data_IF_483398849257
#
_entry.id   IF_483398849257
#
_cell.length_a   1.000
_cell.length_b   1.000
_cell.length_c   1.000
_cell.angle_alpha   90.00
_cell.angle_beta   90.00
_cell.angle_gamma   90.00
#
_symmetry.space_group_name_H-M   'P 1'
#
loop_
_entity.id
_entity.type
_entity.pdbx_description
1 polymer ?
#
# COMPACT_ATOMS: atom_id res chain seq x y z
N UNK A 1 3.62 16.02 -16.76
CA UNK A 1 1.66 16.65 -16.98
C UNK A 1 1.45 15.83 -17.68
N UNK A 2 0.19 15.15 -17.04
CA UNK A 2 -0.74 14.06 -17.92
C UNK A 2 -1.84 15.03 -17.60
N UNK A 3 -3.09 15.08 -18.98
CA UNK A 3 -4.07 15.17 -19.01
C UNK A 3 -4.92 13.68 -19.16
N UNK A 4 -5.79 13.47 -18.59
CA UNK A 4 -6.86 12.73 -18.41
C UNK A 4 -8.44 13.01 -18.33
N UNK A 5 -9.18 12.55 -18.14
CA UNK A 5 -10.56 12.59 -18.28
C UNK A 5 -10.89 12.24 -16.60
N UNK A 6 -11.76 13.31 -16.36
CA UNK A 6 -11.91 13.19 -15.31
C UNK A 6 -13.13 11.89 -14.95
N UNK A 7 -14.09 11.97 -16.15
CA UNK A 7 -14.61 10.04 -15.82
C UNK A 7 -13.26 9.30 -15.97
N UNK A 8 -12.51 9.00 -16.26
CA UNK A 8 -11.87 7.72 -15.77
C UNK A 8 -11.24 7.23 -14.33
N UNK A 9 -10.98 6.01 -14.59
CA UNK A 9 -10.86 5.45 -13.52
C UNK A 9 -9.88 5.67 -12.60
N UNK A 10 -9.32 5.52 -11.32
CA UNK A 10 -8.18 5.19 -10.85
C UNK A 10 -6.99 4.15 -11.30
N UNK A 11 -8.13 2.84 -11.75
CA UNK A 11 -6.93 1.74 -12.80
C UNK A 11 -5.97 3.01 -14.24
N UNK A 12 -7.07 3.69 -14.91
CA UNK A 12 -6.81 4.36 -15.77
C UNK A 12 -5.66 5.43 -14.96
N UNK A 13 -5.67 6.19 -14.33
CA UNK A 13 -4.86 7.09 -13.84
C UNK A 13 -3.36 6.15 -13.65
N UNK A 14 -3.52 5.04 -12.80
CA UNK A 14 -2.48 4.07 -12.13
C UNK A 14 -1.53 3.77 -13.97
N UNK A 15 -2.24 3.23 -14.82
CA UNK A 15 -1.56 2.54 -16.15
C UNK A 15 -1.23 4.28 -16.75
N UNK A 16 -1.53 5.14 -16.70
CA UNK A 16 -1.26 6.56 -17.37
C UNK A 16 0.05 7.09 -16.43
N UNK A 17 0.62 6.58 -14.89
CA UNK A 17 1.07 7.45 -14.30
C UNK A 17 2.95 6.03 -14.69
N UNK A 18 1.98 4.81 -14.91
CA UNK A 18 3.09 3.46 -15.13
C UNK A 18 3.86 4.00 -16.51
N UNK A 19 2.66 4.07 -17.14
CA UNK A 19 3.46 4.00 -18.68
C UNK A 19 4.31 5.12 -18.87
N UNK A 20 3.69 6.32 -18.50
CA UNK A 20 5.27 7.97 -18.83
C UNK A 20 6.36 7.60 -17.56
N UNK A 21 6.27 6.62 -16.58
CA UNK A 21 7.89 6.36 -16.42
C UNK A 21 8.51 4.99 -16.96
N UNK A 22 7.60 4.57 -17.71
CA UNK A 22 8.05 3.35 -18.28
C UNK A 22 7.98 1.82 -17.66
N UNK A 23 7.22 2.07 -16.32
CA UNK A 23 7.07 0.42 -15.92
C UNK A 23 5.97 0.40 -16.74
N UNK A 24 5.75 -1.73 -16.44
CA UNK A 24 5.18 -2.33 -16.75
C UNK A 24 3.98 -2.44 -16.61
N UNK A 25 3.36 -1.80 -15.25
CA UNK A 25 2.21 -1.61 -14.47
C UNK A 25 1.60 -3.10 -13.81
N UNK A 26 2.17 -3.94 -13.72
CA UNK A 26 1.67 -5.42 -13.42
C UNK A 26 2.02 -5.86 -11.82
N UNK A 27 2.56 -4.94 -10.93
CA UNK A 27 2.64 -4.99 -9.81
C UNK A 27 1.65 -4.34 -8.87
N UNK A 28 1.44 -4.60 -7.55
CA UNK A 28 0.57 -4.12 -6.69
C UNK A 28 0.34 -2.11 -6.42
N UNK A 29 -0.63 -1.43 -6.38
CA UNK A 29 -0.78 -0.32 -6.17
C UNK A 29 -1.60 0.38 -5.55
N UNK A 30 -1.43 1.32 -5.16
CA UNK A 30 -2.44 2.36 -4.01
C UNK A 30 -2.37 3.33 -4.35
N UNK A 31 -3.41 4.13 -3.94
CA UNK A 31 -3.31 5.95 -4.09
C UNK A 31 -3.93 5.99 -2.77
N UNK A 32 -3.35 7.18 -2.43
CA UNK A 32 -3.26 7.50 -0.58
C UNK A 32 -3.93 9.20 -1.41
N UNK A 33 -4.75 9.52 -0.32
CA UNK A 33 -5.04 10.84 0.13
C UNK A 33 -4.43 11.51 0.81
N UNK A 34 -3.99 13.14 0.46
CA UNK A 34 -2.60 13.71 0.61
C UNK A 34 -3.34 15.28 1.12
N UNK A 35 -2.28 16.05 1.65
CA UNK A 35 -2.57 17.47 1.73
C UNK A 35 -1.49 18.37 0.89
N UNK A 36 -1.53 19.26 0.95
CA UNK A 36 -0.57 20.23 0.81
C UNK A 36 0.88 19.99 0.90
N UNK A 37 1.06 19.41 2.59
CA UNK A 37 2.24 19.20 2.70
C UNK A 37 2.78 17.43 2.85
N UNK A 38 2.16 16.73 2.18
CA UNK A 38 2.26 15.30 1.56
C UNK A 38 2.36 14.45 2.83
N UNK A 39 1.25 14.86 3.39
CA UNK A 39 0.66 13.47 4.33
C UNK A 39 0.16 12.97 3.87
N UNK A 40 0.66 11.26 4.27
CA UNK A 40 0.08 10.21 3.72
C UNK A 40 -1.71 9.91 4.74
N UNK A 41 -2.97 9.77 3.81
CA UNK A 41 -3.67 9.74 4.66
C UNK A 41 -4.70 8.77 4.31
N UNK A 42 -5.92 8.79 3.85
CA UNK A 42 -6.49 7.59 3.71
C UNK A 42 -6.37 6.47 2.55
N UNK A 43 -6.00 5.13 2.43
CA UNK A 43 -5.63 4.31 1.66
C UNK A 43 -6.90 3.92 0.66
N UNK A 44 -6.60 4.22 -0.83
CA UNK A 44 -7.24 3.76 -2.04
C UNK A 44 -6.76 2.61 -2.68
N UNK A 45 -6.85 1.57 -2.23
CA UNK A 45 -6.51 0.26 -2.49
C UNK A 45 -6.90 -0.02 -4.06
N UNK A 46 -6.09 -0.61 -4.78
CA UNK A 46 -6.27 -0.98 -6.72
C UNK A 46 -6.69 -2.12 -6.43
N UNK A 47 -5.98 -3.35 -5.79
CA UNK A 47 -6.39 -4.48 -5.19
C UNK A 47 -6.28 -4.85 -4.26
N UNK A 48 -7.15 -5.96 -3.62
CA UNK A 48 -7.33 -6.36 -2.17
C UNK A 48 -6.97 -7.55 -2.37
N UNK A 49 -6.23 -8.32 -1.32
CA UNK A 49 -6.16 -9.99 -1.46
C UNK A 49 -7.81 -10.76 -0.92
N UNK A 50 -8.00 -9.50 0.16
CA UNK A 50 -10.08 -10.46 0.49
C UNK A 50 -11.06 -9.53 0.19
N UNK A 51 -11.79 -10.74 -0.66
CA UNK A 51 -12.89 -9.97 -1.12
C UNK A 51 -14.18 -9.32 -0.17
N UNK A 52 -13.61 -9.36 0.92
CA UNK A 52 -14.37 -8.26 1.40
C UNK A 52 -13.97 -6.94 1.42
N UNK A 53 -13.08 -6.59 1.29
CA UNK A 53 -12.23 -5.45 0.97
C UNK A 53 -12.59 -4.53 -0.27
N UNK A 54 -12.99 -3.16 0.06
CA UNK A 54 -13.32 -2.37 -0.95
C UNK A 54 -12.11 -2.07 -1.86
N UNK A 55 -11.91 -1.73 -3.22
CA UNK A 55 -10.90 -1.84 -3.86
C UNK A 55 -11.41 -0.33 -4.82
N UNK A 56 -10.36 0.34 -5.48
CA UNK A 56 -10.53 1.58 -6.21
C UNK A 56 -10.71 1.81 -7.31
N UNK A 57 -9.94 0.44 -8.22
CA UNK A 57 -9.75 0.21 -9.77
C UNK A 57 -10.66 0.86 -10.33
N UNK A 58 -12.09 0.53 -9.95
CA UNK A 58 -13.03 0.82 -11.15
C UNK A 58 -13.62 2.40 -10.67
N UNK A 59 -13.01 2.93 -9.23
CA UNK A 59 -13.47 4.16 -9.02
C UNK A 59 -13.60 4.96 -9.75
N UNK A 60 -14.40 6.43 -9.99
CA UNK A 60 -13.98 7.64 -11.17
C UNK A 60 -13.51 8.62 -10.30
N UNK A 61 -12.51 9.30 -11.00
CA UNK A 61 -11.32 10.06 -10.29
C UNK A 61 -12.58 11.45 -9.78
N UNK A 62 -13.00 11.27 -10.62
CA UNK A 62 -14.09 12.89 -10.41
C UNK A 62 -15.25 12.32 -9.14
N UNK A 63 -15.05 11.53 -8.57
CA UNK A 63 -15.78 11.09 -7.83
C UNK A 63 -14.84 11.27 -6.15
N UNK A 64 -13.47 11.20 -5.81
CA UNK A 64 -12.80 11.24 -5.26
C UNK A 64 -11.75 13.27 -5.29
N UNK A 65 -10.98 12.78 -6.35
CA UNK A 65 -10.47 14.00 -6.58
C UNK A 65 -11.46 15.22 -6.80
N UNK A 66 -10.87 16.46 -6.27
CA UNK A 66 -11.59 17.98 -6.57
C UNK A 66 -10.47 19.21 -6.20
N UNK A 67 -11.54 20.25 -6.52
CA UNK A 67 -10.67 21.25 -6.08
C UNK A 67 -10.51 21.58 -4.45
N UNK A 68 -10.89 20.95 -3.67
CA UNK A 68 -10.56 20.48 -2.34
C UNK A 68 -9.82 18.92 -1.80
N UNK A 69 -9.75 18.06 -2.99
CA UNK A 69 -9.10 16.99 -2.48
C UNK A 69 -7.83 16.94 -3.55
N UNK A 70 -6.92 17.54 -3.99
CA UNK A 70 -5.93 17.47 -5.29
C UNK A 70 -4.89 17.07 -5.08
N UNK A 71 -4.17 16.62 -4.09
CA UNK A 71 -3.07 15.52 -3.55
C UNK A 71 -3.53 14.33 -3.42
N UNK A 72 -2.58 13.98 -4.25
CA UNK A 72 -2.47 12.05 -3.90
C UNK A 72 -1.15 11.75 -4.29
N UNK A 73 -0.79 10.43 -2.93
CA UNK A 73 0.06 9.79 -3.53
C UNK A 73 0.14 8.59 -3.68
N UNK A 74 0.48 8.39 -4.80
CA UNK A 74 0.73 6.96 -5.65
C UNK A 74 1.96 6.04 -4.44
N UNK A 75 1.75 4.71 -4.72
CA UNK A 75 2.99 3.42 -4.29
C UNK A 75 2.87 2.88 -5.51
N UNK A 76 3.71 2.43 -6.10
CA UNK A 76 3.58 1.02 -7.05
C UNK A 76 4.71 -0.09 -6.66
N UNK A 77 4.82 -1.13 -6.84
CA UNK A 77 5.21 -2.06 -6.61
C UNK A 77 5.71 -2.00 -4.76
N UNK A 78 4.82 -2.69 -4.08
CA UNK A 78 4.97 -2.95 -2.48
C UNK A 78 6.77 -3.11 -1.92
N UNK A 79 6.48 -4.09 -3.29
CA UNK A 79 8.29 -4.46 -2.13
C UNK A 79 9.47 -3.66 -2.38
N UNK A 80 9.63 -2.43 -4.06
CA UNK A 80 10.08 -1.44 -4.20
C UNK A 80 10.00 -0.18 -3.64
N UNK A 81 8.67 0.09 -3.57
CA UNK A 81 7.52 1.51 -2.47
C UNK A 81 8.07 2.42 -3.70
N UNK A 82 8.29 2.37 -5.00
CA UNK A 82 7.60 3.28 -6.17
C UNK A 82 6.95 4.46 -5.19
N UNK A 83 7.34 5.87 -5.26
CA UNK A 83 6.39 6.59 -4.44
C UNK A 83 6.65 7.85 -5.82
N UNK A 84 4.75 8.52 -6.18
CA UNK A 84 4.90 9.27 -6.57
C UNK A 84 4.07 10.29 -6.17
N UNK A 85 4.04 11.71 -6.35
CA UNK A 85 3.06 12.66 -5.85
C UNK A 85 2.51 13.09 -6.74
N UNK A 86 0.94 13.20 -6.83
CA UNK A 86 -0.33 13.43 -7.82
C UNK A 86 -0.56 14.71 -7.78
N UNK A 87 -0.47 15.40 -7.99
CA UNK A 87 -0.95 16.71 -7.81
C UNK A 87 -2.12 17.18 -8.64
N UNK A 88 -3.62 17.32 -8.33
CA UNK A 88 -4.92 18.14 -10.10
C UNK A 88 -4.25 19.56 -9.90
N UNK A 89 -3.57 20.17 -11.00
CA UNK A 89 -3.12 21.54 -11.03
C UNK A 89 -4.15 22.43 -11.97
N UNK A 90 -5.36 21.68 -13.07
CA UNK A 90 -5.78 22.22 -13.33
C UNK A 90 -7.19 21.18 -13.99
N UNK A 91 -8.16 21.84 -14.07
CA UNK A 91 -9.79 21.04 -14.31
C UNK A 91 -10.48 21.84 -15.76
N UNK A 92 -10.13 21.56 -16.98
CA UNK A 92 -10.62 22.07 -18.09
C UNK A 92 -11.64 21.37 -19.09
N UNK A 93 -11.69 21.69 -20.30
CA UNK A 93 -12.59 21.26 -21.07
C UNK A 93 -12.08 19.96 -22.47
N UNK A 94 -12.77 19.13 -22.80
CA UNK A 94 -11.81 17.98 -23.33
C UNK A 94 -11.29 19.28 -24.78
N UNK A 95 -10.68 18.73 -25.54
CA UNK A 95 -10.25 19.34 -26.87
C UNK A 95 -10.44 17.88 -27.67
N UNK A 96 -11.12 18.88 -28.90
CA UNK A 96 -11.30 17.71 -29.65
C UNK A 96 -10.29 17.17 -30.37
N UNK A 97 -9.92 16.13 -30.95
CA UNK A 97 -9.47 15.31 -31.65
C UNK A 97 -7.87 15.35 -30.88
N UNK A 98 -7.68 14.97 -29.43
CA UNK A 98 -6.45 14.34 -28.05
C UNK A 98 -7.65 13.00 -27.88
N UNK A 99 -6.87 12.42 -28.13
CA UNK A 99 -7.35 11.20 -27.42
C UNK A 99 -6.57 10.91 -25.48
N UNK A 100 -7.34 10.60 -25.16
CA UNK A 100 -7.05 10.95 -22.68
C UNK A 100 -6.58 9.37 -23.16
N UNK A 101 -5.49 8.94 -21.78
CA UNK A 101 -4.92 10.03 -21.05
C UNK A 101 -3.89 10.45 -22.15
N UNK A 102 -3.35 11.41 -21.93
CA UNK A 102 -2.06 11.99 -23.39
C UNK A 102 -0.98 12.57 -21.71
N UNK A 103 -0.21 12.19 -22.50
CA UNK A 103 1.48 12.64 -21.61
C UNK A 103 1.95 14.37 -22.41
N UNK A 104 1.76 15.05 -21.62
CA UNK A 104 2.19 16.62 -22.21
C UNK A 104 3.08 17.08 -21.86
N UNK A 105 3.82 16.92 -20.72
CA UNK A 105 4.93 17.02 -20.64
C UNK A 105 6.23 15.89 -19.59
N UNK A 106 7.17 15.79 -19.88
CA UNK A 106 8.22 15.04 -19.32
C UNK A 106 9.47 15.33 -18.91
N UNK A 107 9.59 15.71 -17.75
CA UNK A 107 11.15 16.00 -17.74
C UNK A 107 12.33 15.15 -16.59
N UNK A 108 13.26 14.58 -16.50
CA UNK A 108 14.73 14.06 -16.05
C UNK A 108 14.24 12.46 -16.14
N UNK A 109 14.89 11.73 -15.86
CA UNK A 109 15.41 10.45 -16.13
C UNK A 109 14.36 9.73 -14.44
N UNK A 110 13.95 8.44 -15.29
CA UNK A 110 13.66 7.56 -14.26
C UNK A 110 14.88 6.91 -13.14
N UNK A 111 15.03 7.04 -11.99
CA UNK A 111 16.43 6.35 -11.72
C UNK A 111 16.24 4.80 -11.72
N UNK A 112 17.42 4.01 -11.59
CA UNK A 112 17.30 2.12 -11.47
C UNK A 112 16.44 1.83 -10.78
N UNK A 113 17.05 2.27 -9.28
CA UNK A 113 16.13 2.24 -7.97
C UNK A 113 15.58 3.07 -7.53
N UNK A 114 14.25 2.26 -6.90
CA UNK A 114 13.26 3.44 -5.99
C UNK A 114 14.13 3.90 -4.70
N UNK A 115 14.02 5.84 -4.72
CA UNK A 115 14.67 5.88 -3.78
C UNK A 115 14.03 5.21 -2.14
N UNK A 116 15.01 5.67 -1.10
CA UNK A 116 14.81 5.34 0.09
C UNK A 116 14.07 6.31 0.22
N UNK A 117 12.65 5.54 1.00
CA UNK A 117 11.77 6.95 2.04
C UNK A 117 12.65 7.30 3.22
N UNK A 118 13.40 7.87 3.69
CA UNK A 118 12.96 8.57 4.80
C UNK A 118 11.69 8.79 5.02
N UNK A 119 11.06 8.25 6.11
CA UNK A 119 9.88 8.80 7.16
C UNK A 119 10.56 8.68 7.80
N UNK A 120 9.84 10.17 8.07
CA UNK A 120 10.23 11.18 9.58
C UNK A 120 8.65 10.43 9.96
N UNK A 121 9.45 8.95 10.40
CA UNK A 121 8.51 8.39 11.53
C UNK A 121 8.73 9.60 12.75
N UNK A 122 7.91 9.99 13.60
CA UNK A 122 7.43 11.10 14.81
C UNK A 122 8.50 9.94 15.40
N UNK A 123 9.49 9.87 16.20
CA UNK A 123 9.97 9.76 16.83
C UNK A 123 9.43 9.05 17.89
N UNK A 124 8.48 7.58 18.18
CA UNK A 124 8.12 7.20 19.19
C UNK A 124 9.67 6.74 19.89
N UNK A 125 10.18 7.52 20.72
CA UNK A 125 11.03 7.45 21.48
C UNK A 125 10.56 5.83 22.83
N UNK A 126 10.95 4.88 21.78
CA UNK A 126 10.79 3.84 22.82
C UNK A 126 12.15 4.00 24.32
N UNK A 127 11.67 4.48 25.33
CA UNK A 127 12.57 4.48 26.43
C UNK A 127 12.94 3.04 26.61
N UNK A 128 13.88 2.93 26.30
CA UNK A 128 14.30 1.13 26.83
C UNK A 128 14.42 1.33 28.39
N UNK A 129 13.40 0.41 29.08
CA UNK A 129 13.52 0.57 30.86
C UNK A 129 13.74 -1.16 30.06
N UNK A 130 15.18 -1.31 30.15
CA UNK A 130 16.16 -2.29 30.73
C UNK A 130 16.02 -2.35 32.10
N UNK A 131 14.77 -3.15 32.54
CA UNK A 131 15.00 -4.13 33.91
C UNK A 131 14.11 -5.49 33.55
N UNK A 132 14.73 -6.42 32.78
CA UNK A 132 14.21 -7.72 32.71
C UNK A 132 15.64 -8.83 33.14
N UNK A 133 15.34 -8.42 34.75
CA UNK A 133 15.97 -9.61 35.20
C UNK A 133 15.60 -10.73 35.71
N UNK A 134 16.45 -11.68 34.65
CA UNK A 134 15.82 -12.93 34.43
C UNK A 134 16.69 -13.66 35.78
N UNK A 135 15.53 -13.73 37.08
CA UNK A 135 16.26 -14.84 37.80
C UNK A 135 16.19 -16.21 37.24
N UNK A 136 17.22 -17.23 37.28
CA UNK A 136 17.38 -18.42 36.92
C UNK A 136 16.44 -18.80 37.91
N UNK A 137 15.62 -19.71 38.02
CA UNK A 137 15.26 -20.29 38.98
C UNK A 137 14.99 -21.87 38.20
N UNK A 138 16.30 -22.56 38.28
CA UNK A 138 16.70 -24.24 38.39
C UNK A 138 16.06 -24.56 39.15
N UNK A 139 14.57 -25.16 39.19
CA UNK A 139 14.27 -26.60 39.43
C UNK A 139 12.88 -27.23 39.12
N UNK A 140 13.27 -27.93 37.97
CA UNK A 140 12.33 -29.06 37.26
C UNK A 140 12.65 -30.73 37.46
N UNK A 141 12.10 -30.55 38.31
CA UNK A 141 12.28 -31.85 39.09
C UNK A 141 10.74 -33.29 38.27
N UNK A 142 11.76 -33.40 37.63
CA UNK A 142 10.96 -34.44 36.52
C UNK A 142 10.59 -35.98 37.37
N UNK A 143 9.55 -35.85 38.35
CA UNK A 143 9.23 -37.46 38.86
C UNK A 143 8.50 -38.28 37.64
N UNK A 144 9.66 -39.53 36.97
CA UNK A 144 8.50 -40.29 35.90
C UNK A 144 7.47 -41.35 37.22
N UNK A 145 6.60 -41.10 36.58
CA UNK A 145 5.43 -41.68 37.46
C UNK A 145 4.92 -42.67 36.20
N UNK A 146 5.51 -44.16 36.77
CA UNK A 146 5.21 -45.02 36.12
C UNK A 146 3.53 -45.54 36.75
N UNK A 147 2.36 -45.29 35.24
CA UNK A 147 1.76 -46.07 35.18
C UNK A 147 1.17 -47.17 34.08
N UNK A 148 1.29 -48.28 34.70
CA UNK A 148 0.66 -49.42 33.63
C UNK A 148 -0.57 -49.42 34.09
N UNK A 149 -1.37 -49.41 32.86
CA UNK A 149 -2.38 -50.30 32.83
C UNK A 149 -3.02 -50.81 31.75
N UNK A 150 -3.19 -52.02 32.18
CA UNK A 150 -3.98 -53.32 31.75
C UNK A 150 -4.82 -53.45 30.91
N UNK A 151 -4.23 -53.85 29.70
CA UNK A 151 -5.67 -53.72 28.60
C UNK A 151 -6.42 -55.23 28.55
N UNK A 152 -7.47 -55.04 29.13
CA UNK A 152 -8.45 -56.19 29.23
C UNK A 152 -9.30 -55.97 27.93
N UNK A 153 -9.14 -56.95 27.35
CA UNK A 153 -9.84 -57.55 26.19
C UNK A 153 -10.68 -58.23 26.67
N UNK A 154 -12.27 -58.06 26.15
CA UNK A 154 -13.41 -59.32 25.57
C UNK A 154 -14.93 -58.65 25.81
N UNK A 155 -15.36 -58.61 24.99
CA UNK A 155 -16.57 -59.51 24.50
C UNK A 155 -16.93 -58.52 23.64
N UNK A 156 -17.33 -58.59 21.88
CA UNK A 156 -18.21 -59.60 21.49
C UNK A 156 -19.76 -59.69 22.42
N UNK A 157 -20.51 -58.72 21.74
CA UNK A 157 -21.58 -59.08 20.78
C UNK A 157 -22.03 -57.96 19.93
#
# INVERSE_FOLDING_TARGET
DIEIEDTATFEDLHHAITQAFGFLGNEMASFYLSDKEWVQGEELPLETMEASQENYRDQKLNSIISTHQHHLIYVYDFLNLWTFFVELMEVGENITGITYPNLIHAQGEVPEEAPEKMFESDEVTFEEEDNFDFEEDDDFNFEEGDDEEEYNDSDFY
#
